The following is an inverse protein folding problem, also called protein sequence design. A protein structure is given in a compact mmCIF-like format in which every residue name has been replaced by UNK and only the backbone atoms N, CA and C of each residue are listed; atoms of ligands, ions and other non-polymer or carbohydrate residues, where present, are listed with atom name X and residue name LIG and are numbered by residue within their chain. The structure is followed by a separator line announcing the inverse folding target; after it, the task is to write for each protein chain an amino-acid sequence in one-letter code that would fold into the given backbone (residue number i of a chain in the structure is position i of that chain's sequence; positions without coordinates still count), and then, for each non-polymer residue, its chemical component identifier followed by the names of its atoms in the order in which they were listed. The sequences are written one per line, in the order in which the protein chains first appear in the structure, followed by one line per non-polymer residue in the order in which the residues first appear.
data_IF_770420576945
#
_entry.id   IF_770420576945
#
_cell.length_a   1.000
_cell.length_b   1.000
_cell.length_c   1.000
_cell.angle_alpha   90.00
_cell.angle_beta   90.00
_cell.angle_gamma   90.00
#
_symmetry.space_group_name_H-M   'P 1'
#
loop_
_entity.id
_entity.type
_entity.pdbx_description
1 polymer ?
#
# COMPACT_ATOMS: atom_id res chain seq x y z
N UNK A 1 31.27 -9.74 39.29
CA UNK A 1 31.35 -9.59 40.78
C UNK A 1 30.30 -7.96 41.03
N UNK A 2 28.34 -8.89 41.04
CA UNK A 2 27.74 -7.81 41.29
C UNK A 2 27.82 -6.52 42.81
N UNK A 3 27.08 -5.40 42.75
CA UNK A 3 25.73 -5.63 42.01
C UNK A 3 24.85 -3.89 41.99
N UNK A 4 23.68 -4.22 41.23
CA UNK A 4 22.81 -3.43 40.83
C UNK A 4 22.58 -2.34 42.21
N UNK A 5 22.68 -0.83 41.99
CA UNK A 5 22.59 -0.24 42.57
C UNK A 5 21.30 0.95 41.79
N UNK A 6 20.37 1.13 42.22
CA UNK A 6 18.56 1.68 42.53
C UNK A 6 18.78 2.70 42.13
N UNK A 7 17.97 3.11 41.07
CA UNK A 7 17.42 4.95 40.43
C UNK A 7 16.30 4.74 40.13
N UNK A 8 15.49 6.30 40.40
CA UNK A 8 14.17 5.36 40.27
C UNK A 8 13.25 6.44 38.88
N UNK A 9 11.93 5.26 39.05
CA UNK A 9 11.28 5.43 37.28
C UNK A 9 10.49 7.27 38.40
N UNK A 10 10.48 8.21 37.11
CA UNK A 10 9.19 9.36 37.38
C UNK A 10 9.93 9.93 35.52
N UNK A 11 8.27 9.95 35.19
CA UNK A 11 7.35 10.33 35.64
C UNK A 11 6.35 10.09 34.59
N UNK A 12 4.90 9.78 35.17
CA UNK A 12 3.82 9.54 34.75
C UNK A 12 3.09 10.56 33.80
N UNK A 13 2.63 10.43 32.97
CA UNK A 13 2.60 11.89 31.83
C UNK A 13 0.99 11.83 32.04
N UNK A 14 0.01 10.98 32.89
CA UNK A 14 -1.37 11.36 32.84
C UNK A 14 -2.03 11.67 34.42
N UNK A 15 -1.96 12.87 34.51
CA UNK A 15 -2.50 13.54 35.43
C UNK A 15 -3.95 13.71 35.05
N UNK A 16 -4.67 13.24 36.15
CA UNK A 16 -6.18 12.91 35.86
C UNK A 16 -6.98 13.94 36.37
N UNK A 17 -8.34 13.64 36.01
CA UNK A 17 -9.67 13.72 36.74
C UNK A 17 -10.69 15.52 36.92
N UNK A 18 -11.49 15.40 36.39
CA UNK A 18 -12.52 15.01 37.33
C UNK A 18 -13.67 14.39 36.45
N UNK A 19 -14.78 13.60 37.74
CA UNK A 19 -16.04 13.39 37.57
C UNK A 19 -16.62 14.37 37.77
N UNK A 20 -18.17 14.68 37.37
CA UNK A 20 -19.31 15.40 38.05
C UNK A 20 -20.11 15.30 37.91
N UNK A 21 -21.50 14.62 38.24
CA UNK A 21 -22.79 13.75 37.90
C UNK A 21 -23.37 15.41 38.70
N UNK A 22 -24.85 15.30 37.89
CA UNK A 22 -26.15 16.20 37.99
C UNK A 22 -27.18 15.88 37.47
N UNK A 23 -28.08 15.23 38.31
CA UNK A 23 -29.62 15.42 37.66
C UNK A 23 -29.85 16.49 38.21
N UNK A 24 -30.70 16.91 36.95
CA UNK A 24 -32.73 17.46 37.01
C UNK A 24 -32.85 17.83 35.93
N UNK A 25 -34.66 17.90 35.48
CA UNK A 25 -35.17 18.95 35.06
C UNK A 25 -36.14 18.38 33.73
N UNK A 26 -37.47 18.13 33.94
CA UNK A 26 -38.39 17.94 33.02
C UNK A 26 -39.43 19.59 32.79
N UNK A 27 -39.53 19.21 31.59
CA UNK A 27 -41.13 20.62 30.91
C UNK A 27 -41.23 21.05 29.71
N UNK A 28 -42.12 20.22 28.61
CA UNK A 28 -43.08 20.91 28.00
C UNK A 28 -42.56 22.26 27.10
N UNK A 29 -43.30 21.91 25.65
CA UNK A 29 -43.45 23.06 24.77
C UNK A 29 -43.47 23.06 23.34
N UNK A 30 -43.71 22.55 22.40
CA UNK A 30 -45.15 23.16 21.71
C UNK A 30 -44.98 24.12 20.85
N UNK A 31 -44.94 24.06 19.67
CA UNK A 31 -45.08 25.22 18.75
C UNK A 31 -43.99 25.56 17.42
N UNK A 32 -44.43 25.27 16.10
CA UNK A 32 -43.78 25.70 14.73
C UNK A 32 -44.18 27.22 14.68
N UNK A 33 -42.93 28.10 14.21
CA UNK A 33 -43.17 29.14 13.79
C UNK A 33 -42.55 29.30 12.34
N UNK A 34 -42.79 29.53 10.67
CA UNK A 34 -42.91 29.55 9.72
C UNK A 34 -42.35 31.13 9.68
N UNK A 35 -41.09 31.20 8.92
CA UNK A 35 -40.66 32.75 8.84
C UNK A 35 -39.35 32.64 7.57
N UNK A 36 -40.09 32.81 6.14
CA UNK A 36 -39.44 33.29 4.84
C UNK A 36 -38.66 34.17 5.26
N UNK A 37 -37.42 33.73 4.30
CA UNK A 37 -37.30 35.73 3.92
C UNK A 37 -35.37 35.60 3.69
N UNK A 38 -34.68 35.12 2.97
CA UNK A 38 -33.74 35.69 2.07
C UNK A 38 -32.15 35.67 2.21
N UNK A 39 -31.80 35.55 1.43
CA UNK A 39 -30.57 35.00 0.66
C UNK A 39 -29.38 35.70 1.04
N UNK A 40 -27.64 35.13 1.87
CA UNK A 40 -26.55 36.24 1.13
C UNK A 40 -25.83 34.14 1.33
N UNK A 41 -25.12 34.31 0.59
CA UNK A 41 -24.23 33.14 -0.17
C UNK A 41 -22.85 32.91 0.41
N UNK A 42 -22.65 31.66 1.01
CA UNK A 42 -21.27 31.32 0.92
C UNK A 42 -21.41 29.91 1.00
N UNK A 43 -20.37 29.19 0.08
CA UNK A 43 -20.69 27.87 -0.34
C UNK A 43 -20.81 26.73 0.07
N UNK A 44 -21.55 26.10 0.18
CA UNK A 44 -22.04 24.62 1.01
C UNK A 44 -21.45 23.26 -0.15
N UNK A 45 -20.35 22.76 -0.30
CA UNK A 45 -19.56 21.79 -0.68
C UNK A 45 -20.78 20.45 -0.95
N UNK A 46 -20.96 19.88 -2.11
CA UNK A 46 -21.95 19.33 -2.36
C UNK A 46 -21.61 17.78 -1.33
N UNK A 47 -22.95 17.18 -0.64
CA UNK A 47 -22.74 16.31 0.08
C UNK A 47 -23.24 15.20 -0.53
N UNK A 48 -22.82 14.27 -0.58
CA UNK A 48 -22.47 13.09 -1.57
C UNK A 48 -23.56 12.07 -1.19
N UNK A 49 -24.40 12.50 -0.40
CA UNK A 49 -25.50 11.17 0.21
C UNK A 49 -26.93 11.59 -0.25
N UNK A 50 -27.25 11.43 -1.61
CA UNK A 50 -28.64 11.44 -1.96
C UNK A 50 -28.96 11.28 -3.51
N UNK A 51 -28.08 10.13 -4.35
CA UNK A 51 -28.19 9.76 -5.62
C UNK A 51 -27.98 8.29 -5.68
N UNK A 52 -28.08 7.68 -4.57
CA UNK A 52 -28.26 5.88 -4.96
C UNK A 52 -29.31 5.51 -5.08
N UNK A 53 -29.76 5.09 -6.07
CA UNK A 53 -31.35 4.23 -6.33
C UNK A 53 -31.09 2.82 -6.51
N UNK A 54 -31.63 2.14 -5.01
CA UNK A 54 -31.76 0.77 -4.71
C UNK A 54 -31.72 0.27 -5.15
N UNK A 55 -31.78 0.03 -6.38
CA UNK A 55 -32.61 -0.95 -7.60
C UNK A 55 -31.23 -1.14 -9.00
N UNK A 56 -30.47 -0.45 -8.55
CA UNK A 56 -29.27 -0.30 -9.50
C UNK A 56 -28.42 -2.42 -9.02
N UNK A 57 -29.18 -3.13 -9.77
CA UNK A 57 -28.14 -4.46 -8.91
C UNK A 57 -26.49 -4.55 -9.31
N UNK A 58 -26.08 -4.21 -7.75
CA UNK A 58 -24.69 -4.63 -8.16
C UNK A 58 -24.21 -5.81 -8.62
N UNK A 59 -23.83 -5.52 -9.70
CA UNK A 59 -23.28 -6.41 -10.52
C UNK A 59 -21.33 -6.03 -10.15
N UNK A 60 -21.66 -5.56 -9.29
CA UNK A 60 -19.88 -5.30 -8.85
C UNK A 60 -19.56 -6.59 -8.07
N UNK A 61 -18.46 -6.76 -8.40
CA UNK A 61 -17.68 -8.35 -8.25
C UNK A 61 -17.24 -8.34 -6.84
N UNK A 62 -17.53 -9.17 -6.57
CA UNK A 62 -17.23 -9.65 -4.94
C UNK A 62 -15.73 -8.72 -4.39
N UNK A 63 -15.99 -7.25 -3.52
CA UNK A 63 -15.14 -6.42 -3.20
C UNK A 63 -14.30 -7.81 -2.13
N UNK A 64 -13.59 -7.66 -2.36
CA UNK A 64 -12.33 -8.29 -1.47
C UNK A 64 -11.76 -7.53 -0.85
N UNK A 65 -11.88 -7.54 0.51
CA UNK A 65 -10.99 -6.65 1.42
C UNK A 65 -9.60 -6.58 1.53
N UNK A 66 -8.91 -5.29 0.84
CA UNK A 66 -7.85 -5.47 0.41
C UNK A 66 -6.59 -6.26 1.16
N UNK A 67 -6.55 -5.84 2.64
CA UNK A 67 -5.56 -6.85 3.78
C UNK A 67 -5.55 -8.41 3.87
N UNK A 68 -7.19 -9.04 3.13
CA UNK A 68 -7.04 -10.50 3.43
C UNK A 68 -5.76 -10.99 1.94
N UNK A 69 -5.75 -10.37 1.36
CA UNK A 69 -4.79 -10.31 -0.01
C UNK A 69 -3.60 -10.73 0.91
N UNK A 70 -2.84 -9.92 1.96
CA UNK A 70 -1.52 -9.61 2.20
C UNK A 70 -1.71 -10.85 3.55
N UNK A 71 -2.73 -11.50 3.67
CA UNK A 71 -2.98 -12.04 5.24
C UNK A 71 -2.95 -11.83 6.34
N UNK A 72 -3.01 -9.95 6.39
CA UNK A 72 -3.09 -8.90 7.87
C UNK A 72 -1.75 -8.70 7.40
N UNK A 73 -0.91 -8.57 6.82
CA UNK A 73 0.57 -7.92 6.81
C UNK A 73 0.06 -6.52 6.24
N UNK A 74 0.52 -5.06 6.69
CA UNK A 74 0.09 -3.77 6.90
C UNK A 74 1.15 -3.20 6.16
N UNK A 75 2.64 -3.74 6.01
CA UNK A 75 3.24 -2.75 5.88
C UNK A 75 4.60 -3.96 4.80
N UNK A 76 4.96 -3.23 3.71
CA UNK A 76 5.97 -4.03 3.27
C UNK A 76 7.14 -4.24 3.65
N UNK A 77 7.99 -5.55 3.98
CA UNK A 77 9.20 -5.99 4.43
C UNK A 77 10.29 -4.96 3.86
N UNK A 78 9.78 -4.66 2.35
CA UNK A 78 11.05 -3.39 1.43
C UNK A 78 10.70 -2.05 1.53
N UNK A 79 11.49 -1.27 1.91
CA UNK A 79 10.33 0.19 1.97
C UNK A 79 11.37 1.05 0.46
N UNK A 80 12.31 0.30 -0.36
CA UNK A 80 13.06 0.77 -1.90
C UNK A 80 12.42 0.80 -3.16
N UNK A 81 11.43 0.25 -2.70
CA UNK A 81 10.24 -0.07 -3.91
C UNK A 81 9.32 1.13 -3.91
N UNK A 82 10.08 1.98 -4.98
CA UNK A 82 9.46 3.24 -5.66
C UNK A 82 7.99 3.20 -6.38
N UNK A 83 6.97 4.34 -6.93
CA UNK A 83 5.94 3.70 -7.90
C UNK A 83 6.42 3.70 -9.23
N UNK A 84 8.26 4.33 -9.26
CA UNK A 84 8.55 4.10 -10.56
C UNK A 84 9.82 2.93 -10.69
N UNK A 85 9.70 2.36 -10.13
CA UNK A 85 10.54 1.49 -9.31
C UNK A 85 10.21 0.09 -10.45
N UNK A 86 11.19 -0.16 -11.46
CA UNK A 86 10.59 -1.54 -12.74
C UNK A 86 10.92 -2.61 -12.28
N UNK A 87 9.76 -3.21 -12.68
CA UNK A 87 10.10 -5.13 -12.18
C UNK A 87 9.80 -5.73 -13.51
N UNK A 88 10.97 -6.78 -13.40
CA UNK A 88 10.66 -7.93 -14.73
C UNK A 88 11.06 -9.79 -13.81
N UNK A 89 10.46 -10.30 -14.69
CA UNK A 89 10.02 -11.73 -14.22
C UNK A 89 11.36 -12.58 -14.13
N UNK A 90 11.63 -12.95 -13.25
CA UNK A 90 13.07 -14.05 -13.21
C UNK A 90 12.60 -15.15 -14.18
N UNK A 91 13.06 -15.30 -15.42
CA UNK A 91 12.81 -16.58 -16.41
C UNK A 91 12.22 -18.08 -15.83
N UNK A 92 13.50 -18.61 -15.97
CA UNK A 92 14.02 -19.83 -15.27
C UNK A 92 12.95 -20.25 -13.76
N UNK A 93 13.04 -19.77 -13.29
CA UNK A 93 12.97 -19.89 -11.72
C UNK A 93 10.99 -19.32 -11.51
N UNK A 94 10.50 -18.57 -12.21
CA UNK A 94 9.05 -18.42 -12.18
C UNK A 94 8.61 -19.20 -12.82
N UNK A 95 9.24 -19.89 -14.29
CA UNK A 95 8.29 -20.63 -15.34
C UNK A 95 8.35 -21.98 -14.19
N UNK A 96 9.23 -22.39 -13.48
CA UNK A 96 9.20 -23.36 -12.82
C UNK A 96 8.05 -23.24 -11.16
N UNK A 97 8.10 -21.58 -10.89
CA UNK A 97 7.07 -21.71 -9.92
C UNK A 97 5.78 -21.72 -10.22
N UNK A 98 5.56 -20.98 -11.51
CA UNK A 98 3.99 -21.09 -12.27
C UNK A 98 3.56 -22.59 -12.54
N UNK A 99 4.57 -23.39 -12.80
CA UNK A 99 4.73 -24.69 -13.52
C UNK A 99 3.71 -25.79 -12.07
N UNK A 100 4.38 -25.67 -11.01
CA UNK A 100 4.11 -26.06 -9.93
C UNK A 100 2.31 -26.10 -9.62
N UNK A 101 1.66 -25.39 -10.01
CA UNK A 101 0.28 -25.12 -9.76
C UNK A 101 -0.18 -24.36 -8.19
N UNK A 102 -1.25 -24.43 -7.96
CA UNK A 102 -1.73 -24.31 -6.71
C UNK A 102 -2.00 -25.37 -5.99
N UNK A 103 -1.23 -25.94 -5.43
CA UNK A 103 -1.55 -27.30 -4.47
C UNK A 103 -1.98 -26.80 -3.31
N UNK A 104 -2.77 -26.62 -3.01
CA UNK A 104 -3.52 -26.13 -1.61
C UNK A 104 -3.04 -27.10 -0.51
N UNK A 105 -1.84 -26.12 0.53
CA UNK A 105 -0.92 -27.05 1.68
C UNK A 105 0.08 -26.99 1.76
N UNK A 106 0.83 -26.08 0.51
CA UNK A 106 2.39 -26.16 0.68
C UNK A 106 2.87 -24.81 -0.12
N UNK A 107 3.14 -23.55 0.61
CA UNK A 107 3.77 -22.71 -0.35
C UNK A 107 3.68 -22.49 -1.64
N UNK A 108 2.58 -22.04 -2.34
CA UNK A 108 1.78 -21.95 -3.67
C UNK A 108 1.89 -20.60 -3.69
N UNK A 109 1.93 -20.25 -5.20
CA UNK A 109 1.63 -18.75 -5.80
C UNK A 109 0.44 -18.27 -5.35
N UNK A 110 -0.02 -16.96 -4.74
CA UNK A 110 -1.13 -16.61 -4.72
C UNK A 110 -1.64 -16.34 -6.17
N UNK A 111 -3.38 -16.10 -6.75
CA UNK A 111 -4.13 -15.55 -7.74
C UNK A 111 -3.14 -14.54 -8.25
N UNK A 112 -2.64 -13.50 -7.32
CA UNK A 112 -2.25 -11.96 -7.23
C UNK A 112 -0.74 -12.27 -8.00
N UNK A 113 -0.15 -13.05 -7.14
CA UNK A 113 1.26 -13.49 -7.33
C UNK A 113 1.29 -13.59 -9.40
N UNK A 114 0.71 -14.87 -9.50
CA UNK A 114 0.88 -15.06 -10.96
C UNK A 114 -0.03 -14.17 -11.68
N UNK A 115 -0.80 -13.46 -11.29
CA UNK A 115 -1.03 -12.17 -12.29
C UNK A 115 0.38 -11.24 -12.42
N UNK A 116 0.90 -10.66 -11.55
CA UNK A 116 2.28 -9.93 -11.26
C UNK A 116 3.22 -10.62 -12.09
N UNK A 117 3.53 -11.58 -11.97
CA UNK A 117 4.62 -12.46 -12.93
C UNK A 117 4.23 -12.60 -14.57
N UNK A 118 3.12 -12.82 -14.56
CA UNK A 118 2.71 -13.19 -16.37
C UNK A 118 3.02 -11.61 -16.62
N UNK A 119 2.46 -10.20 -15.61
CA UNK A 119 2.45 -8.64 -16.57
C UNK A 119 4.02 -8.40 -16.44
N UNK A 120 5.00 -8.38 -15.56
CA UNK A 120 6.26 -8.53 -15.43
C UNK A 120 7.22 -9.00 -16.54
N UNK A 121 7.00 -10.05 -17.35
CA UNK A 121 7.15 -10.80 -18.50
C UNK A 121 7.98 -9.17 -18.96
N UNK A 122 7.40 -8.30 -19.66
CA UNK A 122 7.57 -7.24 -19.73
C UNK A 122 7.89 -6.17 -19.00
N UNK A 123 8.93 -5.28 -18.93
CA UNK A 123 9.49 -4.16 -18.11
C UNK A 123 8.10 -3.40 -17.36
N UNK A 124 7.52 -2.98 -16.28
CA UNK A 124 6.38 -2.33 -15.57
C UNK A 124 6.61 -1.89 -14.87
N UNK A 125 6.10 -0.68 -14.75
CA UNK A 125 6.67 -0.11 -13.07
C UNK A 125 5.20 -0.51 -11.76
N UNK A 126 6.07 -0.19 -10.82
CA UNK A 126 4.74 -0.48 -9.43
C UNK A 126 3.99 0.06 -9.99
N UNK A 127 3.81 1.51 -10.27
CA UNK A 127 2.38 1.96 -9.93
C UNK A 127 1.28 1.14 -11.81
N UNK A 128 1.98 0.89 -12.67
CA UNK A 128 1.00 0.19 -13.69
C UNK A 128 0.81 -1.15 -13.36
N UNK A 129 1.48 -1.71 -12.43
CA UNK A 129 1.33 -3.23 -11.67
C UNK A 129 0.28 -3.47 -11.28
N UNK A 130 -0.09 -2.53 -10.06
CA UNK A 130 -1.21 -1.57 -9.16
C UNK A 130 -2.22 -1.09 -9.61
N UNK A 131 -2.35 -0.45 -10.80
CA UNK A 131 -3.78 -0.36 -12.08
C UNK A 131 -3.86 -0.88 -12.12
N UNK A 132 -3.12 -2.24 -13.09
CA UNK A 132 -3.55 -3.39 -13.65
C UNK A 132 -3.98 -4.57 -12.52
N UNK A 133 -3.45 -4.85 -11.62
CA UNK A 133 -4.47 -5.52 -10.37
C UNK A 133 -5.90 -4.63 -9.75
N UNK A 134 -6.30 -3.50 -10.21
CA UNK A 134 -6.83 -2.67 -8.80
C UNK A 134 -6.87 -2.91 -7.65
N UNK A 135 -5.06 -2.84 -7.45
CA UNK A 135 -4.79 -3.03 -5.92
C UNK A 135 -4.48 -2.06 -5.12
N UNK A 136 -4.84 -1.15 -4.31
CA UNK A 136 -3.98 -0.13 -3.33
C UNK A 136 -2.18 -0.54 -3.55
N UNK A 137 -1.58 0.52 -3.72
CA UNK A 137 0.22 0.12 -4.17
C UNK A 137 0.94 -0.13 -2.91
N UNK A 138 0.23 0.34 -1.53
CA UNK A 138 0.86 -0.58 -0.20
C UNK A 138 0.35 -1.96 -0.53
N UNK A 139 -0.34 -2.60 -0.31
CA UNK A 139 -0.67 -3.86 -1.13
C UNK A 139 0.29 -4.72 -2.21
N UNK A 140 -0.40 -4.02 -3.15
CA UNK A 140 0.67 -4.62 -4.13
C UNK A 140 2.46 -4.30 -3.75
N UNK A 141 2.90 -3.38 -3.02
CA UNK A 141 4.37 -3.41 -2.36
C UNK A 141 4.33 -4.54 -1.89
N UNK A 142 3.71 -5.40 -1.24
CA UNK A 142 3.89 -6.24 0.01
C UNK A 142 3.97 -7.60 -1.12
N UNK A 143 2.97 -8.02 -2.33
CA UNK A 143 3.21 -8.72 -2.72
C UNK A 143 4.31 -8.55 -3.76
N UNK A 144 5.09 -8.13 -4.35
CA UNK A 144 6.22 -7.51 -5.26
C UNK A 144 6.84 -8.04 -4.00
N UNK A 145 7.34 -7.68 -2.89
CA UNK A 145 8.39 -8.02 -1.68
C UNK A 145 8.70 -9.36 -1.65
N UNK A 146 7.38 -10.01 -1.48
CA UNK A 146 7.40 -11.51 -1.54
C UNK A 146 8.19 -12.37 -2.57
N UNK A 147 7.77 -11.39 -3.97
CA UNK A 147 8.10 -12.35 -5.62
C UNK A 147 9.56 -12.10 -5.44
N UNK A 148 9.95 -10.61 -5.15
CA UNK A 148 11.26 -10.44 -5.13
C UNK A 148 12.35 -10.85 -4.19
N UNK A 149 11.94 -11.55 -2.78
CA UNK A 149 12.51 -12.34 -1.91
C UNK A 149 12.73 -13.95 -2.01
N UNK A 150 11.65 -14.61 -2.85
CA UNK A 150 11.68 -15.87 -3.60
C UNK A 150 12.46 -15.61 -5.23
N UNK A 151 13.12 -14.68 -5.65
CA UNK A 151 13.99 -14.90 -6.66
C UNK A 151 13.13 -14.84 -7.95
N UNK A 152 11.79 -14.61 -7.63
CA UNK A 152 10.69 -14.92 -8.98
C UNK A 152 10.82 -13.68 -9.73
N UNK A 153 11.19 -12.40 -8.82
CA UNK A 153 11.39 -11.07 -9.61
C UNK A 153 11.96 -10.28 -9.51
N UNK A 154 12.30 -9.34 -10.64
CA UNK A 154 13.59 -8.44 -10.24
C UNK A 154 13.11 -7.07 -10.08
N UNK A 155 14.01 -6.01 -9.51
CA UNK A 155 13.40 -4.91 -9.24
C UNK A 155 15.02 -4.28 -9.41
N UNK A 156 14.15 -2.88 -10.51
CA UNK A 156 15.53 -2.28 -10.74
C UNK A 156 14.70 -0.93 -10.41
N UNK A 157 15.41 0.03 -9.59
CA UNK A 157 15.85 1.77 -9.21
C UNK A 157 15.73 2.75 -10.59
N UNK A 158 14.62 3.21 -10.47
CA UNK A 158 14.68 4.26 -11.69
C UNK A 158 16.35 4.91 -11.96
N UNK A 159 17.03 5.02 -13.32
CA UNK A 159 17.93 5.44 -13.59
C UNK A 159 18.52 7.11 -12.46
N UNK A 160 17.68 7.60 -12.55
CA UNK A 160 17.86 9.14 -11.42
C UNK A 160 18.17 8.87 -10.57
N UNK A 161 17.59 8.10 -9.72
CA UNK A 161 17.42 6.98 -8.11
C UNK A 161 18.84 6.98 -8.07
N UNK A 162 19.06 5.98 -9.07
CA UNK A 162 20.59 5.61 -8.55
C UNK A 162 22.02 6.12 -9.14
N UNK A 163 21.42 7.35 -9.95
CA UNK A 163 22.31 8.35 -9.77
C UNK A 163 22.65 9.05 -8.83
N UNK A 164 21.48 9.42 -7.97
CA UNK A 164 21.57 10.54 -7.16
C UNK A 164 22.52 9.15 -6.06
N UNK A 165 21.71 8.09 -5.65
CA UNK A 165 22.99 7.37 -4.60
C UNK A 165 24.25 6.90 -5.06
N UNK A 166 25.00 7.44 -5.85
CA UNK A 166 26.84 7.62 -6.07
C UNK A 166 26.71 7.12 -7.19
N UNK A 167 25.57 6.22 -7.92
CA UNK A 167 25.53 5.94 -9.32
C UNK A 167 26.25 5.18 -10.01
N UNK A 168 26.97 5.16 -11.32
CA UNK A 168 27.36 4.17 -12.09
C UNK A 168 28.70 4.76 -12.50
N UNK A 169 30.02 4.51 -12.72
CA UNK A 169 31.02 5.80 -12.96
C UNK A 169 31.63 5.21 -14.73
N UNK A 170 30.74 6.49 -15.34
CA UNK A 170 30.51 6.83 -16.36
C UNK A 170 32.06 6.57 -17.39
N UNK A 171 33.11 7.15 -16.79
CA UNK A 171 34.41 6.88 -16.71
C UNK A 171 34.75 5.46 -16.87
N UNK A 172 34.55 4.61 -15.87
CA UNK A 172 34.82 2.84 -15.89
C UNK A 172 34.01 2.41 -17.41
N UNK A 173 32.51 3.01 -17.76
CA UNK A 173 31.72 2.90 -18.36
C UNK A 173 32.55 2.65 -20.15
N UNK A 174 32.70 3.94 -19.63
CA UNK A 174 33.40 4.39 -20.99
C UNK A 174 34.83 3.30 -21.84
N UNK A 175 35.62 3.24 -20.33
CA UNK A 175 37.01 2.70 -20.68
C UNK A 175 36.43 0.78 -20.79
N UNK A 176 35.31 0.13 -20.20
CA UNK A 176 35.17 -0.85 -20.39
C UNK A 176 35.00 -0.95 -21.96
N UNK A 177 33.88 -0.39 -22.93
CA UNK A 177 33.42 0.27 -23.89
C UNK A 177 34.29 -0.03 -24.76
N UNK A 178 35.24 1.46 -24.77
CA UNK A 178 36.80 1.23 -25.78
C UNK A 178 38.05 -0.08 -25.48
N UNK A 179 37.85 -0.79 -24.67
CA UNK A 179 38.56 -1.91 -24.36
C UNK A 179 37.40 -2.86 -25.23
N UNK A 180 36.69 -2.85 -25.04
CA UNK A 180 35.34 -4.22 -26.11
C UNK A 180 35.58 -4.09 -27.28
N UNK A 181 35.79 -2.83 -27.67
CA UNK A 181 36.01 -2.40 -28.90
C UNK A 181 37.33 -2.92 -30.18
N UNK A 182 38.30 -3.04 -29.40
CA UNK A 182 39.59 -3.49 -29.59
C UNK A 182 40.08 -5.07 -29.50
N UNK A 183 39.13 -5.67 -29.14
CA UNK A 183 39.16 -7.25 -29.65
C UNK A 183 37.96 -7.83 -31.03
#
# INVERSE_FOLDING_TARGET
MGPYTDAPYGEDPYGGVPHGDALHGSRHGSGPVSGEGDARARGRVPHWSELEDPDAEDETGVMVRPYTITRGRTAPERDDLTLITVLTTAGAEADAALARGSRAGARGLQPEHRLILDRCRRPAAVAEVAAGLDLPVSVTKILLGDLVAQGLLKARAPLSVARAAGGVDLGLLTAVREGLRRL
#
